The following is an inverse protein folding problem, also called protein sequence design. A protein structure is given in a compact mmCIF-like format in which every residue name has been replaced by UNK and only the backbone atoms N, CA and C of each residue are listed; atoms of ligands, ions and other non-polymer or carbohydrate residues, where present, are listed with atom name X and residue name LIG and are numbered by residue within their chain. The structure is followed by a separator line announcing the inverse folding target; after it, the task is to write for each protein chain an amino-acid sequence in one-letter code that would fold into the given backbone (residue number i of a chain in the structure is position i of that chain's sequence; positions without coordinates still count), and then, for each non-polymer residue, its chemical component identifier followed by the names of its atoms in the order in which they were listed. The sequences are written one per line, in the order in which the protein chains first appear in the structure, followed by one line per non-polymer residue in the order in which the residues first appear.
data_IF_580509901963
#
_entry.id   IF_580509901963
#
_cell.length_a   1.000
_cell.length_b   1.000
_cell.length_c   1.000
_cell.angle_alpha   90.00
_cell.angle_beta   90.00
_cell.angle_gamma   90.00
#
_symmetry.space_group_name_H-M   'P 1'
#
loop_
_entity.id
_entity.type
_entity.pdbx_description
1 polymer ?
#
# COMPACT_ATOMS: atom_id res chain seq x y z
N UNK A 1 19.13 6.30 7.35
CA UNK A 1 18.46 5.15 8.15
C UNK A 1 17.06 5.81 8.16
N UNK A 2 16.10 4.68 8.46
CA UNK A 2 14.91 4.68 7.92
C UNK A 2 14.34 5.94 8.99
N UNK A 3 14.24 5.29 9.94
CA UNK A 3 13.94 7.27 10.70
C UNK A 3 13.76 8.30 10.20
N UNK A 4 15.27 8.48 9.91
CA UNK A 4 15.70 9.98 8.89
C UNK A 4 14.77 9.84 7.59
N UNK A 5 14.91 8.73 7.23
CA UNK A 5 14.05 8.60 5.41
C UNK A 5 12.43 8.88 6.09
N UNK A 6 11.99 8.39 7.30
CA UNK A 6 10.54 8.41 7.73
C UNK A 6 10.38 9.93 8.26
N UNK A 7 10.82 10.70 8.58
CA UNK A 7 10.78 12.17 8.80
C UNK A 7 10.93 12.99 7.60
N UNK A 8 11.80 12.71 6.67
CA UNK A 8 11.88 13.70 5.58
C UNK A 8 10.77 13.54 4.50
N UNK A 9 9.89 12.38 4.50
CA UNK A 9 9.05 11.41 3.47
C UNK A 9 7.54 12.33 4.03
N UNK A 10 7.88 12.78 5.40
CA UNK A 10 6.19 13.01 6.25
C UNK A 10 6.48 14.66 5.71
N UNK A 11 7.80 15.15 6.16
CA UNK A 11 7.62 16.17 6.25
C UNK A 11 7.22 17.03 4.43
N UNK A 12 8.00 16.01 3.75
CA UNK A 12 7.43 16.03 2.13
C UNK A 12 5.56 16.73 1.96
N UNK A 13 5.63 15.84 2.59
CA UNK A 13 3.59 15.25 2.54
C UNK A 13 3.46 16.71 3.06
N UNK A 14 3.55 16.64 4.26
CA UNK A 14 3.19 18.14 5.46
C UNK A 14 3.16 19.10 4.45
N UNK A 15 4.30 19.53 3.85
CA UNK A 15 4.20 20.84 3.56
C UNK A 15 3.92 21.15 1.71
N UNK A 16 3.78 19.90 1.19
CA UNK A 16 3.72 19.93 -0.27
C UNK A 16 2.24 18.66 -0.43
N UNK A 17 1.45 18.72 0.18
CA UNK A 17 0.33 17.72 0.04
C UNK A 17 -0.24 17.95 -1.46
N UNK A 18 -0.07 19.12 -2.32
CA UNK A 18 -0.73 18.98 -3.73
C UNK A 18 0.27 18.89 -4.79
N UNK A 19 1.71 18.52 -4.22
CA UNK A 19 2.43 18.52 -5.51
C UNK A 19 2.73 17.04 -5.66
N UNK A 20 2.68 17.05 -7.20
CA UNK A 20 2.71 15.80 -7.67
C UNK A 20 3.21 14.29 -7.45
N UNK A 21 4.54 15.29 -6.79
CA UNK A 21 4.84 13.73 -6.40
C UNK A 21 4.42 13.30 -4.75
N UNK A 22 3.46 14.33 -4.30
CA UNK A 22 3.06 14.08 -2.98
C UNK A 22 2.55 12.72 -2.28
N UNK A 23 2.05 11.75 -3.54
CA UNK A 23 1.41 10.39 -3.38
C UNK A 23 2.97 9.14 -3.35
N UNK A 24 3.72 9.97 -4.44
CA UNK A 24 5.13 8.75 -4.25
C UNK A 24 5.58 9.28 -2.84
N UNK A 25 6.21 10.30 -1.85
CA UNK A 25 6.36 10.34 -0.74
C UNK A 25 5.51 9.61 0.17
N UNK A 26 4.14 9.70 -0.09
CA UNK A 26 3.46 9.30 0.97
C UNK A 26 3.75 8.10 1.07
N UNK A 27 3.94 7.25 -0.06
CA UNK A 27 3.94 5.91 -0.67
C UNK A 27 5.07 5.08 0.01
N UNK A 28 6.24 6.10 0.23
CA UNK A 28 7.88 5.71 0.64
C UNK A 28 8.09 6.09 1.83
N UNK A 29 6.92 7.27 2.43
CA UNK A 29 6.49 7.13 4.03
C UNK A 29 6.34 5.55 4.67
N UNK A 30 5.50 5.14 4.33
CA UNK A 30 5.04 3.99 4.50
C UNK A 30 5.94 2.60 4.22
N UNK A 31 6.33 2.63 2.99
CA UNK A 31 7.78 1.73 3.06
C UNK A 31 8.57 1.61 4.51
N UNK A 32 9.19 2.75 4.74
CA UNK A 32 9.73 2.67 5.52
C UNK A 32 9.23 1.81 6.82
N UNK A 33 8.35 1.98 7.22
CA UNK A 33 7.37 1.24 8.24
C UNK A 33 7.28 -0.12 7.76
N UNK A 34 7.14 -0.88 6.80
CA UNK A 34 6.89 -2.00 6.36
C UNK A 34 8.37 -2.58 6.06
N UNK A 35 9.42 -2.07 5.90
CA UNK A 35 10.71 -2.57 5.83
C UNK A 35 10.85 -2.62 7.67
N UNK A 36 10.72 -2.10 8.43
CA UNK A 36 11.32 -2.04 9.75
C UNK A 36 9.97 -3.50 10.41
N UNK A 37 9.26 -3.79 9.79
CA UNK A 37 7.97 -4.79 10.01
C UNK A 37 7.01 -3.68 11.21
N UNK A 38 6.58 -2.69 10.89
CA UNK A 38 5.70 -1.80 11.87
C UNK A 38 4.77 -2.00 10.84
N UNK A 39 3.73 -3.07 10.96
CA UNK A 39 3.00 -3.10 10.10
C UNK A 39 1.33 -2.19 10.31
N UNK A 40 1.71 -2.53 11.41
CA UNK A 40 -0.03 -1.39 11.99
C UNK A 40 0.27 0.09 11.34
N UNK A 41 1.84 0.75 11.85
CA UNK A 41 1.89 2.18 10.77
C UNK A 41 2.19 2.18 9.69
N UNK A 42 2.68 1.00 8.97
CA UNK A 42 2.58 0.86 7.48
C UNK A 42 1.15 0.60 6.81
N UNK A 43 0.34 0.20 7.20
CA UNK A 43 -1.28 -0.22 6.73
C UNK A 43 -1.92 1.43 7.27
N UNK A 44 -1.74 2.31 7.92
CA UNK A 44 -1.88 3.18 8.90
C UNK A 44 -1.64 4.19 7.45
N UNK A 45 -0.32 4.41 7.13
CA UNK A 45 0.73 5.12 6.39
C UNK A 45 0.26 4.86 4.35
N UNK A 46 -0.25 3.68 4.34
CA UNK A 46 -0.70 3.29 3.09
C UNK A 46 -2.27 3.60 2.80
N UNK A 47 -3.05 3.33 4.13
CA UNK A 47 -4.41 3.86 3.68
C UNK A 47 -5.00 5.24 3.43
N UNK A 48 -3.84 6.19 4.41
CA UNK A 48 -3.57 7.62 4.21
C UNK A 48 -3.62 8.12 2.58
N UNK A 49 -2.39 7.13 2.32
CA UNK A 49 -1.98 7.34 0.88
C UNK A 49 -3.10 7.11 -0.17
N UNK A 50 -3.62 5.89 -0.11
CA UNK A 50 -5.16 5.49 -1.03
C UNK A 50 -6.22 6.59 -1.11
N UNK A 51 -6.37 7.13 0.10
CA UNK A 51 -7.39 7.91 0.29
C UNK A 51 -7.28 9.42 -0.29
N UNK A 52 -5.78 9.75 -0.08
CA UNK A 52 -5.31 11.18 -0.46
C UNK A 52 -5.02 11.02 -1.93
N UNK A 53 -4.41 9.87 -2.62
CA UNK A 53 -3.78 10.29 -3.91
C UNK A 53 -4.30 8.40 -4.32
N UNK A 54 -5.16 8.69 -4.74
CA UNK A 54 -6.08 7.43 -5.41
C UNK A 54 -5.60 7.32 -6.62
N UNK A 55 -5.55 8.24 -7.54
CA UNK A 55 -5.07 8.17 -8.73
C UNK A 55 -3.70 8.57 -9.01
N UNK A 56 -2.63 8.82 -8.15
CA UNK A 56 -1.18 8.90 -8.44
C UNK A 56 -0.90 7.41 -8.90
N UNK A 57 0.62 7.83 -9.22
CA UNK A 57 1.63 6.40 -10.07
C UNK A 57 1.72 5.45 -9.21
N UNK A 58 1.43 5.62 -7.81
CA UNK A 58 1.93 4.52 -6.73
C UNK A 58 0.68 3.96 -5.99
N UNK A 59 -0.53 4.75 -6.47
CA UNK A 59 -1.77 4.11 -6.52
C UNK A 59 -1.50 2.63 -6.42
N UNK A 60 -1.77 2.42 -7.54
CA UNK A 60 -1.83 0.72 -7.43
C UNK A 60 -0.83 -0.11 -6.67
N UNK A 61 -0.07 0.01 -6.30
CA UNK A 61 1.24 -0.60 -5.70
C UNK A 61 1.01 -0.18 -3.97
N UNK A 62 0.59 0.71 -3.81
CA UNK A 62 0.22 1.17 -2.78
C UNK A 62 -1.03 0.72 -2.30
N UNK A 63 -2.08 0.46 -3.01
CA UNK A 63 -3.90 -0.54 -2.64
C UNK A 63 -2.90 -1.88 -2.40
N UNK A 64 -1.94 -2.64 -3.23
CA UNK A 64 -1.42 -3.88 -2.83
C UNK A 64 -0.90 -4.22 -1.43
N UNK A 65 -0.23 -2.77 -1.14
CA UNK A 65 0.84 -2.84 -0.08
C UNK A 65 -0.04 -2.54 1.40
N UNK A 66 -1.03 -1.99 0.92
CA UNK A 66 -1.89 -1.70 1.71
C UNK A 66 -2.33 -2.62 2.31
N UNK A 67 -3.20 -4.23 0.93
CA UNK A 67 -3.71 -4.92 1.49
C UNK A 67 -3.17 -6.26 2.34
N UNK A 68 -1.49 -6.17 2.05
CA UNK A 68 -0.56 -7.04 2.57
C UNK A 68 -0.03 -6.71 4.00
N UNK A 69 -0.79 -5.41 4.23
CA UNK A 69 0.02 -4.80 5.50
C UNK A 69 -1.16 -5.61 6.21
N UNK A 70 -2.57 -5.07 6.25
CA UNK A 70 -3.69 -5.67 6.46
C UNK A 70 -3.70 -6.93 6.79
N UNK A 71 -3.52 -7.86 6.28
CA UNK A 71 -3.46 -9.37 6.01
C UNK A 71 -2.22 -9.67 7.75
N UNK A 72 -0.96 -9.00 7.46
CA UNK A 72 -0.54 -9.13 8.69
C UNK A 72 -0.29 -8.53 10.03
N UNK A 73 -1.27 -7.52 10.06
CA UNK A 73 -2.09 -7.69 11.28
C UNK A 73 -2.94 -7.97 11.78
N UNK A 74 -3.55 -8.85 11.14
CA UNK A 74 -4.67 -10.18 11.51
C UNK A 74 -6.23 -9.87 10.61
N UNK A 75 -5.70 -8.45 10.09
CA UNK A 75 -6.91 -8.27 9.19
C UNK A 75 -7.37 -8.98 7.72
N UNK A 76 -7.30 -9.93 7.65
CA UNK A 76 -7.14 -10.99 6.75
C UNK A 76 -7.88 -10.57 5.34
N UNK A 77 -9.56 -10.76 5.72
CA UNK A 77 -10.59 -10.33 5.10
C UNK A 77 -10.59 -8.98 4.37
N UNK A 78 -10.10 -7.96 5.35
CA UNK A 78 -10.17 -6.89 4.69
C UNK A 78 -8.77 -6.85 3.38
N UNK A 79 -8.00 -7.69 4.13
CA UNK A 79 -6.18 -6.87 3.27
C UNK A 79 -6.72 -7.76 1.89
N UNK A 80 -7.73 -9.13 2.25
CA UNK A 80 -7.90 -10.05 0.86
C UNK A 80 -8.60 -9.13 -0.05
N UNK A 81 -9.39 -8.38 0.51
CA UNK A 81 -10.38 -7.42 -0.44
C UNK A 81 -9.74 -6.89 -1.70
N UNK A 82 -8.76 -6.10 -0.67
CA UNK A 82 -7.54 -4.99 -1.28
C UNK A 82 -7.01 -5.51 -2.04
N UNK A 83 -5.73 -6.45 -1.88
CA UNK A 83 -5.26 -7.43 -2.85
C UNK A 83 -6.01 -7.73 -3.99
N UNK A 84 -7.24 -8.41 -3.72
CA UNK A 84 -7.70 -8.62 -4.86
C UNK A 84 -8.17 -7.94 -5.92
N UNK A 85 -8.53 -6.77 -5.39
CA UNK A 85 -9.21 -5.20 -5.94
C UNK A 85 -8.27 -4.52 -6.79
N UNK A 86 -6.52 -5.06 -6.77
CA UNK A 86 -6.04 -4.25 -7.18
C UNK A 86 -6.20 -3.99 -9.06
N UNK A 87 -6.30 -5.36 -9.31
CA UNK A 87 -6.43 -5.50 -10.69
C UNK A 87 -8.08 -4.66 -11.07
N UNK A 88 -9.26 -4.95 -10.47
CA UNK A 88 -10.45 -4.30 -11.01
C UNK A 88 -10.25 -3.11 -10.62
N UNK A 89 -9.35 -2.19 -9.82
CA UNK A 89 -9.93 -0.71 -9.45
C UNK A 89 -8.60 -0.05 -10.65
N UNK A 90 -7.93 -0.76 -11.06
CA UNK A 90 -6.49 -0.25 -11.68
C UNK A 90 -6.12 -1.13 -12.80
N UNK A 91 -7.28 -1.19 -13.44
CA UNK A 91 -6.71 -2.41 -14.98
C UNK A 91 -5.16 -1.77 -15.74
N UNK A 92 -5.27 -0.66 -15.83
CA UNK A 92 -4.31 -0.25 -16.45
C UNK A 92 -2.92 -0.05 -15.70
N UNK A 93 -2.67 -0.66 -14.03
CA UNK A 93 -1.33 -0.79 -14.09
C UNK A 93 -0.44 -1.46 -14.42
N UNK A 94 0.76 -1.61 -13.90
CA UNK A 94 1.57 -2.31 -14.32
C UNK A 94 2.12 -4.09 -14.52
N UNK A 95 2.50 -4.69 -15.30
CA UNK A 95 1.79 -6.17 -15.23
C UNK A 95 2.43 -6.90 -13.93
N UNK A 96 3.75 -6.28 -13.75
CA UNK A 96 4.32 -6.56 -12.10
C UNK A 96 3.61 -6.52 -11.06
N UNK A 97 2.87 -5.41 -10.88
CA UNK A 97 2.09 -5.15 -9.54
C UNK A 97 1.21 -5.80 -9.67
N UNK A 98 0.24 -6.09 -11.45
CA UNK A 98 -1.00 -7.35 -11.06
C UNK A 98 -0.58 -8.22 -10.46
N UNK A 99 0.99 -9.28 -11.09
CA UNK A 99 1.48 -10.50 -10.83
C UNK A 99 1.72 -10.22 -9.76
N UNK A 100 2.11 -9.61 -8.87
CA UNK A 100 2.47 -9.46 -7.47
C UNK A 100 1.37 -9.69 -6.42
N UNK A 101 -0.23 -8.98 -7.11
CA UNK A 101 -1.27 -9.02 -6.66
C UNK A 101 -1.83 -10.77 -6.25
N UNK A 102 -1.92 -11.22 -7.27
CA UNK A 102 -1.91 -12.30 -7.63
C UNK A 102 -1.33 -13.32 -7.20
N UNK A 103 0.57 -12.85 -6.84
CA UNK A 103 0.93 -13.61 -5.97
C UNK A 103 0.85 -13.83 -4.41
N UNK A 104 0.26 -12.38 -3.96
CA UNK A 104 0.45 -12.38 -2.78
C UNK A 104 -1.11 -12.79 -2.16
N UNK A 105 -2.35 -12.85 -3.48
CA UNK A 105 -3.36 -13.34 -2.75
C UNK A 105 -3.22 -14.88 -3.00
N UNK A 106 -2.58 -15.34 -3.74
CA UNK A 106 -2.53 -17.22 -3.21
C UNK A 106 -1.50 -17.29 -2.29
N UNK A 107 -0.58 -16.76 -1.62
CA UNK A 107 0.45 -17.13 -0.64
C UNK A 107 -0.74 -16.89 0.52
N UNK A 108 -1.55 -15.95 0.77
CA UNK A 108 -2.38 -15.61 2.10
C UNK A 108 -3.53 -16.67 2.06
N UNK A 109 -3.53 -17.21 0.70
CA UNK A 109 -4.94 -18.40 0.36
C UNK A 109 -6.21 -17.56 0.43
N UNK A 110 -6.37 -16.23 -0.20
CA UNK A 110 -7.11 -15.53 -0.01
C UNK A 110 -8.56 -15.92 -0.75
N UNK A 111 -8.82 -16.86 -1.86
CA UNK A 111 -9.94 -17.38 -2.19
C UNK A 111 -10.34 -18.74 -1.29
N UNK A 112 -9.63 -18.72 -0.20
CA UNK A 112 -10.60 -19.97 0.35
C UNK A 112 -11.30 -19.27 1.86
N UNK A 113 -11.37 -17.83 1.84
CA UNK A 113 -11.84 -17.33 2.39
C UNK A 113 -14.23 -17.84 2.39
N UNK A 114 -14.29 -17.34 1.36
CA UNK A 114 -15.70 -17.55 0.64
C UNK A 114 -16.12 -18.83 1.01
N UNK A 115 -15.33 -19.83 1.23
CA UNK A 115 -16.09 -21.29 1.27
C UNK A 115 -16.50 -21.84 2.16
#
# INVERSE_FOLDING_TARGET
DYATAERAFREFVLTNSDHELAGNAQYWYAETFRIRQLYTDAASAYLEGYQKYPNGKKAPINLLKLGVSMVQIGEKDQGCKMIDGVESQYPEANQSVIQKAKYESQKFECNKQNS
#
